data_IF_669261569846
#
_entry.id   IF_669261569846
#
_cell.length_a   1.000
_cell.length_b   1.000
_cell.length_c   1.000
_cell.angle_alpha   90.00
_cell.angle_beta   90.00
_cell.angle_gamma   90.00
#
_symmetry.space_group_name_H-M   'P 1'
#
loop_
_entity.id
_entity.type
_entity.pdbx_description
1 polymer ?
#
# COMPACT_ATOMS: atom_id res chain seq x y z
N UNK A 1 -49.40 -31.46 -71.63
CA UNK A 1 -50.32 -30.75 -71.46
C UNK A 1 -51.40 -30.21 -70.57
N UNK A 2 -51.19 -29.08 -69.73
CA UNK A 2 -51.87 -28.73 -68.62
C UNK A 2 -51.20 -27.18 -68.23
N UNK A 3 -52.12 -26.34 -67.62
CA UNK A 3 -51.97 -24.83 -68.65
C UNK A 3 -51.52 -23.82 -66.98
N UNK A 4 -50.33 -23.21 -67.43
CA UNK A 4 -49.73 -22.14 -66.70
C UNK A 4 -50.98 -21.10 -66.77
N UNK A 5 -51.19 -20.63 -65.73
CA UNK A 5 -51.80 -19.04 -65.68
C UNK A 5 -51.32 -18.02 -64.59
N UNK A 6 -50.78 -17.12 -65.17
CA UNK A 6 -50.50 -15.68 -64.69
C UNK A 6 -51.48 -15.45 -63.28
N UNK A 7 -51.11 -14.26 -62.44
CA UNK A 7 -49.71 -13.35 -62.08
C UNK A 7 -50.74 -12.60 -61.01
N UNK A 8 -50.09 -11.81 -60.23
CA UNK A 8 -49.96 -10.28 -59.42
C UNK A 8 -50.33 -10.42 -58.25
N UNK A 9 -49.82 -10.24 -57.45
CA UNK A 9 -50.23 -8.90 -56.35
C UNK A 9 -50.66 -9.27 -55.05
N UNK A 10 -49.63 -9.37 -54.00
CA UNK A 10 -49.94 -8.33 -52.96
C UNK A 10 -48.64 -8.30 -52.03
N UNK A 11 -47.76 -7.32 -51.81
CA UNK A 11 -46.59 -6.48 -50.79
C UNK A 11 -46.89 -7.15 -49.33
N UNK A 12 -45.60 -7.74 -49.25
CA UNK A 12 -45.45 -7.29 -47.69
C UNK A 12 -43.64 -6.92 -47.51
N UNK A 13 -43.98 -5.29 -47.23
CA UNK A 13 -42.54 -4.92 -46.83
C UNK A 13 -41.97 -5.32 -45.55
N UNK A 14 -41.54 -6.52 -44.99
CA UNK A 14 -41.19 -6.83 -43.99
C UNK A 14 -39.88 -5.89 -43.51
N UNK A 15 -40.66 -5.46 -42.32
CA UNK A 15 -39.37 -4.39 -41.94
C UNK A 15 -38.50 -5.06 -40.72
N UNK A 16 -37.83 -5.23 -41.12
CA UNK A 16 -36.57 -6.48 -40.09
C UNK A 16 -36.15 -4.90 -38.96
N UNK A 17 -36.76 -4.94 -37.60
CA UNK A 17 -36.63 -4.37 -36.59
C UNK A 17 -35.24 -4.71 -36.04
N UNK A 18 -34.23 -3.97 -36.23
CA UNK A 18 -32.59 -3.92 -36.09
C UNK A 18 -32.90 -3.71 -34.46
N UNK A 19 -33.31 -4.95 -33.12
CA UNK A 19 -32.55 -4.29 -31.48
C UNK A 19 -31.92 -4.80 -30.95
N UNK A 20 -30.70 -3.53 -31.32
CA UNK A 20 -29.66 -3.71 -30.92
C UNK A 20 -29.69 -3.80 -29.32
N UNK A 21 -29.82 -5.14 -29.07
CA UNK A 21 -29.84 -4.70 -27.11
C UNK A 21 -28.11 -4.74 -26.58
N UNK A 22 -27.75 -3.27 -26.70
CA UNK A 22 -26.60 -2.93 -26.01
C UNK A 22 -26.40 -2.92 -24.04
N UNK A 23 -26.04 -4.62 -24.08
CA UNK A 23 -26.11 -4.54 -22.92
C UNK A 23 -24.53 -3.75 -22.39
N UNK A 24 -24.57 -2.92 -22.07
CA UNK A 24 -23.64 -2.09 -21.31
C UNK A 24 -23.30 -2.43 -20.29
N UNK A 25 -22.24 -3.53 -19.89
CA UNK A 25 -21.63 -4.47 -18.72
C UNK A 25 -20.68 -3.16 -17.87
N UNK A 26 -21.84 -2.66 -17.02
CA UNK A 26 -20.98 -1.60 -15.95
C UNK A 26 -20.18 -2.26 -15.60
N UNK A 27 -18.73 -2.55 -15.35
CA UNK A 27 -17.72 -2.68 -14.82
C UNK A 27 -17.72 -2.29 -13.46
N UNK A 28 -18.50 -2.20 -12.49
CA UNK A 28 -18.09 -1.53 -11.34
C UNK A 28 -16.66 -2.07 -11.00
N UNK A 29 -15.83 -1.11 -11.08
CA UNK A 29 -14.54 -1.24 -9.81
C UNK A 29 -14.92 -0.67 -8.38
N UNK A 30 -14.99 -1.86 -8.05
CA UNK A 30 -15.23 -2.18 -6.67
C UNK A 30 -14.09 -1.51 -6.34
N UNK A 31 -13.78 -0.36 -5.85
CA UNK A 31 -12.36 0.08 -4.95
C UNK A 31 -12.21 -1.01 -3.77
N UNK A 32 -11.80 -2.26 -4.14
CA UNK A 32 -11.00 -3.36 -3.01
C UNK A 32 -10.51 -2.23 -1.57
N UNK A 33 -10.80 -2.87 -0.52
CA UNK A 33 -10.35 -1.71 0.46
C UNK A 33 -9.03 -2.60 1.27
N UNK A 34 -8.23 -1.95 0.97
CA UNK A 34 -6.71 -2.89 1.47
C UNK A 34 -6.93 -3.09 2.63
N UNK A 35 -6.74 -4.37 2.48
CA UNK A 35 -7.14 -5.06 4.51
C UNK A 35 -5.16 -5.17 5.04
N UNK A 36 -4.59 -4.80 4.63
CA UNK A 36 -3.16 -4.17 5.36
C UNK A 36 -2.13 -4.09 4.45
N UNK A 37 -0.89 -4.04 5.07
CA UNK A 37 0.14 -3.38 3.77
C UNK A 37 1.84 -4.36 4.68
N UNK A 38 2.09 -4.21 3.81
CA UNK A 38 3.66 -5.23 3.73
C UNK A 38 4.73 -4.06 4.47
N UNK A 39 5.12 -4.41 6.00
CA UNK A 39 6.45 -3.63 6.32
C UNK A 39 7.62 -4.14 6.22
N UNK A 40 7.87 -5.38 5.93
CA UNK A 40 9.32 -5.81 5.30
C UNK A 40 8.88 -6.91 4.29
N UNK A 41 9.84 -7.28 3.36
CA UNK A 41 10.20 -8.07 2.59
C UNK A 41 11.42 -8.34 2.16
N UNK A 42 12.28 -9.18 2.27
CA UNK A 42 13.20 -10.17 2.57
C UNK A 42 13.37 -11.35 1.77
N UNK A 43 14.22 -11.61 0.54
CA UNK A 43 14.39 -13.02 -0.18
C UNK A 43 13.71 -13.15 -1.38
N UNK A 44 12.95 -14.13 -2.00
CA UNK A 44 12.26 -14.47 -2.99
C UNK A 44 10.95 -14.70 -2.60
N UNK A 45 9.65 -13.48 -2.83
CA UNK A 45 8.40 -13.46 -2.66
C UNK A 45 7.67 -13.48 -3.63
N UNK A 46 6.74 -14.05 -4.25
CA UNK A 46 5.70 -14.02 -5.63
C UNK A 46 4.25 -13.43 -4.98
N UNK A 47 3.95 -12.36 -5.58
CA UNK A 47 2.29 -12.18 -5.48
C UNK A 47 1.28 -12.06 -6.67
N UNK A 48 0.28 -12.74 -5.91
CA UNK A 48 -0.76 -13.02 -7.16
C UNK A 48 -1.59 -12.29 -6.81
N UNK A 49 -2.27 -11.21 -7.90
CA UNK A 49 -3.10 -10.37 -7.19
C UNK A 49 -4.47 -10.90 -8.38
N UNK A 50 -5.56 -11.20 -7.60
CA UNK A 50 -6.72 -11.49 -8.73
C UNK A 50 -6.50 -12.92 -9.68
N UNK A 51 -5.74 -13.76 -9.52
CA UNK A 51 -5.57 -14.98 -9.82
C UNK A 51 -4.47 -14.35 -10.68
N UNK A 52 -3.54 -13.48 -11.08
CA UNK A 52 -2.68 -13.35 -11.97
C UNK A 52 -1.37 -13.22 -11.24
N UNK A 53 -0.39 -13.76 -11.20
CA UNK A 53 0.96 -13.79 -11.02
C UNK A 53 1.28 -11.76 -11.37
N UNK A 54 1.95 -10.87 -10.71
CA UNK A 54 2.37 -10.24 -10.46
C UNK A 54 3.83 -10.50 -11.32
N UNK A 55 4.33 -9.48 -12.54
CA UNK A 55 5.45 -9.58 -12.79
C UNK A 55 7.13 -8.66 -11.76
N UNK A 56 6.24 -7.98 -11.01
CA UNK A 56 7.07 -7.05 -10.09
C UNK A 56 7.06 -7.91 -8.43
N UNK A 57 8.08 -8.56 -8.07
CA UNK A 57 8.05 -9.18 -6.57
C UNK A 57 7.32 -7.68 -6.07
N UNK A 58 6.58 -8.37 -4.67
CA UNK A 58 5.70 -7.16 -3.74
C UNK A 58 7.34 -6.46 -3.09
N UNK A 59 7.06 -5.38 -2.65
CA UNK A 59 7.74 -4.29 -2.06
C UNK A 59 6.87 -4.15 -0.70
N UNK A 60 8.43 -3.64 -0.01
CA UNK A 60 7.91 -2.48 1.57
C UNK A 60 6.82 -1.51 0.96
N UNK A 61 6.00 -1.55 2.28
CA UNK A 61 5.07 -0.25 1.92
C UNK A 61 3.67 -0.67 0.93
N UNK A 62 3.52 -1.70 0.40
CA UNK A 62 3.16 -2.26 -0.67
C UNK A 62 1.43 -3.10 0.28
N UNK A 63 0.31 -2.40 -0.27
CA UNK A 63 -0.88 -2.71 -0.11
C UNK A 63 -1.12 -4.01 -0.16
N UNK A 64 -2.27 -4.96 0.46
CA UNK A 64 -2.66 -5.97 -0.08
C UNK A 64 -4.13 -6.02 0.43
N UNK A 65 -4.69 -6.65 -0.56
CA UNK A 65 -5.88 -6.95 -0.72
C UNK A 65 -6.55 -8.61 -0.18
N UNK A 66 -7.75 -8.58 -0.18
CA UNK A 66 -8.60 -9.96 -0.15
C UNK A 66 -8.77 -11.12 -1.05
N UNK A 67 -8.29 -12.20 -0.80
CA UNK A 67 -8.05 -12.95 -2.07
C UNK A 67 -6.58 -13.17 -2.59
N UNK A 68 -5.97 -12.57 -2.53
CA UNK A 68 -4.30 -12.10 -2.56
C UNK A 68 -3.09 -13.47 -2.14
N UNK A 69 -2.64 -13.73 -3.00
CA UNK A 69 -1.40 -15.14 -2.53
C UNK A 69 -0.55 -14.89 -2.66
N UNK A 70 0.28 -15.06 -1.90
CA UNK A 70 1.89 -15.09 -1.30
C UNK A 70 2.73 -16.44 -1.58
N UNK A 71 3.70 -16.00 -1.86
CA UNK A 71 4.46 -17.31 -1.87
C UNK A 71 5.91 -17.05 -1.56
N UNK A 72 6.61 -17.82 -0.47
CA UNK A 72 7.57 -17.10 -0.31
C UNK A 72 8.54 -18.76 -0.09
N UNK A 73 9.84 -18.16 -1.03
CA UNK A 73 10.68 -19.78 -0.94
C UNK A 73 11.76 -19.28 -0.04
N UNK A 74 12.50 -20.80 0.28
CA UNK A 74 13.41 -21.02 1.38
C UNK A 74 14.30 -19.74 1.28
N UNK A 75 14.54 -19.36 2.64
CA UNK A 75 15.21 -17.78 3.13
C UNK A 75 14.51 -16.72 2.98
N UNK A 76 13.16 -17.00 2.45
CA UNK A 76 12.30 -15.60 2.52
C UNK A 76 11.72 -15.27 4.07
N UNK A 77 11.65 -13.72 3.96
CA UNK A 77 10.93 -13.35 5.16
C UNK A 77 10.00 -12.51 4.61
N UNK A 78 8.74 -12.12 5.53
CA UNK A 78 7.32 -10.94 4.64
C UNK A 78 6.94 -10.76 6.25
N UNK A 79 6.84 -9.49 7.00
CA UNK A 79 5.80 -9.02 7.58
C UNK A 79 4.95 -8.04 6.85
N UNK A 80 3.58 -8.14 7.71
CA UNK A 80 2.08 -7.89 7.45
C UNK A 80 2.10 -7.42 8.53
N UNK A 81 1.23 -5.99 8.29
CA UNK A 81 0.25 -5.49 9.38
C UNK A 81 -1.40 -5.65 8.71
N UNK A 82 -2.26 -5.97 9.55
CA UNK A 82 -3.12 -6.02 9.30
C UNK A 82 -4.49 -5.12 9.67
N UNK A 83 -5.06 -4.23 9.10
CA UNK A 83 -5.08 -2.62 9.43
C UNK A 83 -6.72 -3.00 10.69
N UNK A 84 -7.29 -3.87 10.72
CA UNK A 84 -8.52 -4.32 10.73
C UNK A 84 -8.59 -4.81 12.43
N UNK A 85 -7.54 -6.25 12.29
CA UNK A 85 -7.52 -6.72 13.20
C UNK A 85 -6.29 -6.11 14.34
N UNK A 86 -5.75 -5.55 14.17
CA UNK A 86 -4.56 -5.13 14.53
C UNK A 86 -3.19 -6.47 14.64
N UNK A 87 -3.30 -7.05 14.30
CA UNK A 87 -2.29 -8.62 13.52
C UNK A 87 -0.96 -8.02 12.59
N UNK A 88 -0.04 -8.26 13.79
CA UNK A 88 1.44 -8.17 12.80
C UNK A 88 1.83 -9.71 12.70
N UNK A 89 2.03 -10.29 10.95
CA UNK A 89 2.19 -11.40 11.29
C UNK A 89 3.91 -11.49 9.95
N UNK A 90 5.08 -12.63 11.31
CA UNK A 90 5.87 -12.46 10.67
C UNK A 90 6.19 -14.16 10.01
N UNK A 91 5.92 -13.92 8.44
CA UNK A 91 5.99 -15.01 7.32
C UNK A 91 7.23 -15.03 7.35
N UNK A 92 8.07 -16.88 7.98
CA UNK A 92 9.60 -17.12 7.19
C UNK A 92 9.61 -18.02 6.22
N UNK A 93 9.98 -18.41 5.27
CA UNK A 93 9.39 -19.73 3.79
C UNK A 93 10.10 -20.82 4.26
N UNK A 94 10.24 -22.08 3.47
CA UNK A 94 8.80 -21.66 2.59
C UNK A 94 6.88 -21.87 2.99
N UNK A 95 6.93 -20.67 2.29
CA UNK A 95 5.31 -21.00 2.67
C UNK A 95 4.74 -20.61 1.80
N UNK A 96 3.32 -20.79 1.82
CA UNK A 96 2.40 -20.38 0.84
C UNK A 96 0.95 -19.96 1.66
N UNK A 97 -0.04 -18.66 1.19
CA UNK A 97 -0.51 -18.42 2.12
C UNK A 97 -1.86 -17.71 1.13
N UNK A 98 -2.87 -17.03 1.82
CA UNK A 98 -4.06 -16.49 0.83
C UNK A 98 -4.23 -15.36 2.18
N UNK A 99 -4.34 -14.21 1.76
CA UNK A 99 -5.14 -12.86 2.65
C UNK A 99 -6.14 -13.16 2.78
N UNK A 100 -6.74 -13.08 4.06
CA UNK A 100 -7.97 -12.98 4.07
C UNK A 100 -8.63 -11.67 5.41
N UNK A 101 -9.51 -11.35 5.75
CA UNK A 101 -9.90 -10.06 5.96
C UNK A 101 -9.22 -9.85 7.22
N UNK A 102 -8.65 -10.80 8.34
CA UNK A 102 -7.89 -10.67 9.36
C UNK A 102 -6.39 -11.08 9.70
N UNK A 103 -6.27 -11.97 8.70
CA UNK A 103 -4.98 -12.94 8.77
C UNK A 103 -4.38 -13.45 7.39
N UNK A 104 -3.45 -14.17 7.85
CA UNK A 104 -3.12 -14.99 6.46
C UNK A 104 -3.80 -15.98 6.54
N UNK A 105 -3.58 -17.13 5.44
CA UNK A 105 -4.50 -18.57 5.33
C UNK A 105 -3.58 -19.34 4.61
N UNK A 106 -2.69 -20.13 6.07
CA UNK A 106 -1.77 -21.11 4.71
C UNK A 106 -2.58 -22.20 3.93
N UNK A 107 -1.80 -21.98 2.74
CA UNK A 107 -2.44 -22.71 1.98
C UNK A 107 -2.31 -24.67 1.85
N UNK A 108 -1.18 -24.84 2.51
CA UNK A 108 -0.63 -26.25 2.87
C UNK A 108 -0.61 -26.43 4.71
N UNK A 109 -1.15 -26.65 4.93
CA UNK A 109 -0.55 -27.69 6.61
C UNK A 109 1.05 -28.05 7.18
N UNK A 110 1.97 -27.44 6.05
CA UNK A 110 3.09 -28.17 6.15
C UNK A 110 3.84 -27.13 5.86
N UNK A 111 3.35 -25.69 5.49
CA UNK A 111 3.88 -24.36 5.60
C UNK A 111 4.24 -23.84 7.07
N UNK A 112 5.32 -23.20 7.15
CA UNK A 112 5.73 -22.15 8.55
C UNK A 112 4.11 -21.51 8.73
N UNK A 113 3.55 -21.79 9.54
CA UNK A 113 3.01 -20.54 10.69
C UNK A 113 3.31 -19.47 10.74
N UNK A 114 2.79 -18.26 10.63
CA UNK A 114 2.72 -17.41 10.87
C UNK A 114 3.43 -17.17 12.35
N UNK A 115 4.60 -15.74 12.86
CA UNK A 115 4.38 -15.46 14.26
C UNK A 115 3.44 -14.15 14.35
N UNK A 116 3.15 -14.27 15.56
CA UNK A 116 1.83 -13.59 15.16
C UNK A 116 1.86 -12.07 16.75
N UNK A 117 2.12 -11.08 16.31
CA UNK A 117 1.89 -9.79 17.30
C UNK A 117 1.06 -8.66 17.41
N UNK A 118 0.01 -8.77 18.57
CA UNK A 118 -1.37 -7.91 18.43
C UNK A 118 -0.50 -6.26 18.54
N UNK A 119 -1.10 -6.21 17.62
CA UNK A 119 -0.78 -4.01 17.76
C UNK A 119 -1.79 -3.45 18.34
N UNK A 120 -0.98 -2.35 19.59
CA UNK A 120 -2.68 -0.89 19.63
C UNK A 120 -3.53 -0.87 18.35
N UNK A 121 -4.38 -0.54 18.78
CA UNK A 121 -5.48 -0.01 17.57
C UNK A 121 -4.78 1.37 17.09
N UNK A 122 -4.07 2.28 18.09
CA UNK A 122 -3.37 3.47 17.38
C UNK A 122 -2.23 3.20 16.67
N UNK A 123 -1.79 2.61 16.53
CA UNK A 123 -0.69 2.07 15.98
C UNK A 123 -1.27 0.95 14.53
N UNK A 124 -1.88 0.48 14.34
CA UNK A 124 -2.25 0.21 13.10
C UNK A 124 -3.19 1.45 12.22
N UNK A 125 -3.56 2.75 13.68
CA UNK A 125 -4.62 3.28 12.25
C UNK A 125 -3.29 4.64 11.35
N UNK A 126 -2.55 4.50 12.44
CA UNK A 126 -1.28 5.25 12.20
C UNK A 126 -0.07 4.79 10.91
N UNK A 127 0.10 3.39 10.85
CA UNK A 127 0.22 3.00 10.02
C UNK A 127 -0.50 2.70 8.64
N UNK A 128 -1.40 2.51 8.70
CA UNK A 128 -2.49 3.02 7.63
C UNK A 128 -2.42 4.31 6.94
N UNK A 129 -2.09 5.31 7.87
CA UNK A 129 -2.09 6.61 7.37
C UNK A 129 -0.84 6.78 6.55
N UNK A 130 0.46 5.94 7.28
CA UNK A 130 1.73 6.38 6.68
C UNK A 130 1.90 6.10 4.95
N UNK A 131 0.36 4.74 4.42
CA UNK A 131 0.82 3.82 3.34
C UNK A 131 -0.21 4.67 2.10
N UNK A 132 -0.57 5.95 2.97
CA UNK A 132 -0.95 7.47 1.92
C UNK A 132 0.27 7.87 1.94
N UNK A 133 0.53 8.55 2.53
CA UNK A 133 2.16 9.26 2.69
C UNK A 133 3.00 8.91 1.66
N UNK A 134 3.39 7.46 1.39
CA UNK A 134 4.24 6.64 0.71
C UNK A 134 3.46 6.52 -0.20
N UNK A 135 2.11 6.57 -0.96
CA UNK A 135 1.58 6.07 -2.09
C UNK A 135 1.64 7.85 -3.11
N UNK A 136 1.36 8.43 -2.10
CA UNK A 136 1.79 9.74 -2.65
C UNK A 136 3.25 10.48 -3.27
N UNK A 137 4.11 10.17 -2.46
CA UNK A 137 5.65 10.01 -3.52
C UNK A 137 5.94 9.14 -4.60
N UNK A 138 5.13 8.41 -4.75
CA UNK A 138 5.39 7.71 -5.78
C UNK A 138 4.24 8.08 -6.94
N UNK A 139 3.64 9.89 -6.63
CA UNK A 139 2.34 9.85 -7.54
C UNK A 139 2.80 11.33 -8.19
N UNK A 140 4.23 12.04 -7.73
CA UNK A 140 4.64 12.98 -8.62
C UNK A 140 5.42 12.92 -9.76
N UNK A 141 5.43 12.11 -10.22
CA UNK A 141 6.54 11.38 -11.84
C UNK A 141 4.92 10.91 -12.44
N UNK A 142 4.74 12.26 -13.09
CA UNK A 142 3.85 12.42 -14.37
C UNK A 142 2.88 13.70 -14.34
N UNK A 143 2.76 15.04 -14.27
CA UNK A 143 1.70 16.00 -14.90
C UNK A 143 1.13 17.08 -14.40
N UNK A 144 1.15 16.79 -13.09
CA UNK A 144 0.33 18.13 -12.26
C UNK A 144 1.35 19.19 -12.29
N UNK A 145 1.25 20.18 -12.79
CA UNK A 145 1.71 21.41 -12.79
C UNK A 145 1.44 21.88 -11.93
N UNK A 146 2.34 22.25 -10.26
CA UNK A 146 1.86 23.19 -9.31
C UNK A 146 2.57 24.60 -10.03
N UNK A 147 1.57 25.11 -9.98
CA UNK A 147 1.63 26.05 -10.48
C UNK A 147 1.63 26.93 -8.93
N UNK A 148 3.00 26.82 -8.27
CA UNK A 148 3.47 27.88 -7.39
C UNK A 148 4.44 28.31 -7.67
N UNK A 149 5.20 30.02 -7.83
CA UNK A 149 5.90 30.87 -7.45
C UNK A 149 7.54 30.43 -8.39
N UNK A 150 7.63 31.28 -9.03
CA UNK A 150 8.82 31.57 -9.87
C UNK A 150 10.03 30.85 -8.74
N UNK A 151 10.70 30.36 -8.74
CA UNK A 151 12.23 29.57 -8.71
C UNK A 151 13.03 30.86 -8.79
N UNK A 152 13.45 31.62 -8.04
CA UNK A 152 14.96 32.37 -8.12
C UNK A 152 15.88 31.52 -7.80
N UNK A 153 16.69 31.26 -9.12
CA UNK A 153 17.88 30.23 -8.80
C UNK A 153 19.15 31.02 -7.57
N UNK A 154 18.85 32.11 -6.89
CA UNK A 154 19.51 32.25 -6.33
C UNK A 154 19.61 33.03 -4.64
N UNK A 155 18.74 32.05 -4.39
CA UNK A 155 18.39 32.45 -2.44
C UNK A 155 19.55 31.19 -2.13
N UNK A 156 20.26 31.37 -1.10
CA UNK A 156 21.05 30.71 -0.03
C UNK A 156 19.85 29.58 0.25
N UNK A 157 20.20 28.45 1.11
CA UNK A 157 19.08 27.37 1.25
C UNK A 157 19.13 27.89 2.24
N UNK A 158 17.75 28.19 2.50
CA UNK A 158 16.54 28.90 3.61
C UNK A 158 17.06 27.82 4.70
N UNK A 159 17.03 28.30 5.71
CA UNK A 159 16.96 27.38 6.63
C UNK A 159 15.38 26.93 7.25
N UNK A 160 15.77 25.74 7.67
CA UNK A 160 14.52 24.89 7.51
C UNK A 160 13.30 25.40 8.71
N UNK A 161 11.91 26.07 8.91
CA UNK A 161 11.64 26.87 9.59
C UNK A 161 11.40 25.61 10.97
N UNK A 162 11.80 26.05 11.97
CA UNK A 162 11.68 25.43 13.04
C UNK A 162 9.78 25.43 13.28
N UNK A 163 9.29 24.42 13.00
CA UNK A 163 7.61 24.38 13.57
C UNK A 163 7.71 24.77 14.97
N UNK A 164 7.33 25.78 15.31
CA UNK A 164 6.88 25.80 16.96
C UNK A 164 5.61 25.16 17.21
N UNK A 165 5.48 23.97 18.09
CA UNK A 165 4.21 23.61 18.68
C UNK A 165 3.93 23.76 19.45
N UNK A 166 2.35 23.96 19.84
CA UNK A 166 1.93 24.12 21.22
C UNK A 166 2.27 22.97 21.83
N UNK A 167 1.62 23.22 23.52
CA UNK A 167 1.55 22.73 24.48
C UNK A 167 1.38 21.37 24.21
N UNK A 168 -0.05 20.95 23.53
CA UNK A 168 -1.04 20.52 23.13
C UNK A 168 -0.41 19.07 22.20
N UNK A 169 -0.08 19.47 21.09
CA UNK A 169 1.20 19.22 20.03
C UNK A 169 2.36 18.24 20.61
N UNK A 170 3.07 18.80 21.23
CA UNK A 170 4.42 18.44 22.04
C UNK A 170 4.01 17.56 23.09
N UNK A 171 2.71 17.51 23.86
CA UNK A 171 2.38 16.04 24.82
C UNK A 171 1.97 14.90 24.13
N UNK A 172 1.29 15.26 22.65
CA UNK A 172 0.60 14.26 21.15
C UNK A 172 2.38 13.36 20.97
N UNK A 173 3.16 14.44 21.00
CA UNK A 173 4.53 13.43 20.11
C UNK A 173 5.15 13.27 21.01
N UNK A 174 5.15 12.90 22.34
CA UNK A 174 5.61 13.12 23.78
C UNK A 174 5.15 11.33 24.28
N UNK A 175 3.70 11.45 23.98
CA UNK A 175 3.21 10.27 24.05
C UNK A 175 3.05 9.29 22.84
N UNK A 176 3.47 9.72 21.97
CA UNK A 176 3.57 8.66 20.59
C UNK A 176 5.37 8.18 20.50
N UNK A 177 6.15 9.09 21.13
CA UNK A 177 7.79 8.57 21.68
C UNK A 177 7.51 7.63 22.85
N UNK A 178 6.44 7.76 23.75
CA UNK A 178 6.48 6.68 24.79
C UNK A 178 6.06 5.09 24.01
N UNK A 179 5.22 5.83 22.99
CA UNK A 179 4.46 4.48 22.13
C UNK A 179 5.65 3.42 21.83
N UNK A 180 6.26 4.11 20.80
CA UNK A 180 7.10 4.12 19.70
C UNK A 180 8.50 3.31 21.13
N UNK A 181 8.47 3.52 21.96
CA UNK A 181 9.53 2.98 22.90
C UNK A 181 8.80 1.99 22.93
N UNK A 182 8.03 1.38 23.73
CA UNK A 182 7.46 0.20 23.99
C UNK A 182 7.26 -0.84 22.82
N UNK A 183 6.87 -0.35 21.57
CA UNK A 183 7.00 -1.17 20.08
C UNK A 183 8.30 -1.36 19.91
N UNK A 184 9.26 -0.74 19.70
CA UNK A 184 10.99 -1.19 19.85
C UNK A 184 11.23 -2.31 20.86
N UNK A 185 10.76 -2.23 22.24
CA UNK A 185 10.71 -3.49 23.06
C UNK A 185 10.51 -4.90 22.42
N UNK A 186 9.29 -4.84 21.51
CA UNK A 186 8.60 -6.14 21.48
C UNK A 186 8.67 -6.32 19.91
N UNK A 187 9.80 -5.19 18.97
CA UNK A 187 10.17 -5.93 17.65
C UNK A 187 11.27 -6.42 17.65
N UNK A 188 11.25 -7.05 16.25
CA UNK A 188 12.53 -7.54 15.88
C UNK A 188 13.46 -6.54 15.82
N UNK A 189 14.89 -6.69 15.44
CA UNK A 189 15.92 -5.86 15.27
C UNK A 189 15.86 -5.11 13.96
N UNK A 190 15.08 -5.81 12.72
CA UNK A 190 15.16 -5.34 11.83
C UNK A 190 13.51 -5.13 11.53
N UNK A 191 12.62 -5.20 12.19
CA UNK A 191 11.17 -4.60 12.58
C UNK A 191 11.20 -2.77 12.19
N UNK A 192 10.77 -2.45 11.05
CA UNK A 192 10.82 -0.71 11.19
C UNK A 192 8.76 -0.33 11.22
N UNK A 193 7.84 -1.29 12.09
CA UNK A 193 7.09 -0.63 12.44
C UNK A 193 6.88 0.48 13.28
N UNK A 194 7.45 0.23 14.54
CA UNK A 194 7.68 1.36 15.49
C UNK A 194 7.96 2.72 15.12
N UNK A 195 8.86 2.64 13.58
CA UNK A 195 9.79 4.27 13.48
C UNK A 195 8.41 4.24 12.39
N UNK A 196 7.71 3.46 11.41
CA UNK A 196 6.83 4.11 10.56
C UNK A 196 5.61 4.45 11.64
N UNK A 197 4.81 4.38 13.09
CA UNK A 197 3.94 4.55 13.39
C UNK A 197 4.28 6.20 14.04
N UNK A 198 5.54 6.05 14.50
CA UNK A 198 6.27 7.49 15.08
C UNK A 198 6.23 8.64 13.75
N UNK A 199 6.90 8.10 12.23
CA UNK A 199 6.84 8.88 11.64
C UNK A 199 5.25 9.46 10.55
N UNK A 200 4.06 8.39 11.18
CA UNK A 200 3.22 9.19 10.69
C UNK A 200 2.46 10.23 11.75
N UNK A 201 3.28 10.00 12.93
CA UNK A 201 2.71 11.39 14.06
C UNK A 201 3.51 12.63 14.24
N UNK A 202 4.76 11.95 13.58
CA UNK A 202 6.06 13.63 13.02
C UNK A 202 5.33 13.97 11.85
N UNK A 203 4.79 13.50 10.87
CA UNK A 203 4.41 14.09 9.46
C UNK A 203 2.93 14.76 9.75
N UNK A 204 2.28 14.87 10.33
CA UNK A 204 1.13 15.49 10.79
C UNK A 204 1.25 16.65 11.54
N UNK A 205 2.75 16.75 12.18
CA UNK A 205 3.10 17.90 12.75
C UNK A 205 4.86 19.01 11.61
N UNK A 206 4.71 18.17 10.84
CA UNK A 206 5.69 18.49 9.98
C UNK A 206 7.25 18.80 10.65
N UNK A 207 7.49 17.54 11.45
CA UNK A 207 8.55 17.43 11.95
C UNK A 207 9.77 17.08 11.50
N UNK A 208 10.27 17.54 9.96
CA UNK A 208 11.02 16.88 8.80
C UNK A 208 12.56 16.72 9.36
N UNK A 209 13.12 17.34 10.27
CA UNK A 209 14.20 17.11 10.99
C UNK A 209 14.61 15.59 11.58
N UNK A 210 13.49 15.43 12.31
CA UNK A 210 13.57 14.42 13.23
C UNK A 210 12.43 12.89 12.45
N UNK A 211 11.75 12.65 11.67
CA UNK A 211 11.35 12.71 10.61
C UNK A 211 12.52 11.50 9.84
N UNK A 212 13.84 12.49 9.50
CA UNK A 212 14.69 12.62 8.72
C UNK A 212 15.69 11.23 9.64
N UNK A 213 15.70 11.79 10.86
CA UNK A 213 16.19 10.62 11.67
C UNK A 213 15.87 9.24 11.79
N UNK A 214 14.68 9.19 11.75
CA UNK A 214 13.80 8.29 11.47
C UNK A 214 14.06 7.40 10.60
N UNK A 215 13.83 8.06 8.93
CA UNK A 215 14.38 7.36 7.93
C UNK A 215 15.68 6.59 7.95
N UNK A 216 16.72 7.47 8.60
CA UNK A 216 18.40 6.89 8.39
C UNK A 216 17.87 5.79 9.44
N UNK A 217 17.24 5.58 10.64
CA UNK A 217 17.66 3.83 11.31
C UNK A 217 16.56 3.07 10.91
N UNK A 218 15.21 3.31 9.70
CA UNK A 218 14.89 2.36 8.25
C UNK A 218 15.89 1.91 8.27
N UNK A 219 16.48 2.76 7.42
CA UNK A 219 17.60 2.21 5.90
C UNK A 219 18.97 1.76 6.99
N UNK A 220 19.01 1.87 8.62
CA UNK A 220 20.27 1.35 8.77
C UNK A 220 19.66 -0.07 8.95
N UNK A 221 17.99 -0.68 9.49
CA UNK A 221 17.43 -1.70 9.76
C UNK A 221 16.79 -2.96 8.76
N UNK A 222 17.02 -1.87 7.32
CA UNK A 222 16.70 -2.70 6.42
C UNK A 222 17.46 -2.39 5.34
N UNK A 223 18.92 -2.39 4.78
CA UNK A 223 19.56 -1.55 3.75
C UNK A 223 19.26 -1.89 2.69
N UNK A 224 18.61 -3.26 2.46
CA UNK A 224 17.99 -3.42 1.24
C UNK A 224 16.43 -3.05 0.36
N UNK A 225 16.19 -2.18 1.53
CA UNK A 225 14.35 -1.91 1.16
C UNK A 225 14.48 -0.57 0.39
N UNK A 226 14.59 -0.80 -0.94
CA UNK A 226 14.07 0.11 -1.88
C UNK A 226 12.93 1.72 -1.44
N UNK A 227 12.27 1.29 -0.76
CA UNK A 227 10.85 1.62 -0.47
C UNK A 227 11.76 3.01 1.02
N UNK A 228 12.31 2.36 1.31
CA UNK A 228 12.86 3.56 2.82
C UNK A 228 13.71 4.49 2.16
N UNK A 229 14.23 4.06 1.01
CA UNK A 229 15.38 5.20 0.53
C UNK A 229 14.41 6.39 -0.65
N UNK A 230 13.43 5.82 -1.11
CA UNK A 230 12.69 6.43 -1.77
C UNK A 230 11.35 7.51 -0.48
N UNK A 231 11.70 7.02 0.20
CA UNK A 231 10.98 8.00 1.68
C UNK A 231 12.03 9.11 1.68
N UNK A 232 13.52 8.97 2.35
CA UNK A 232 14.38 9.68 1.51
C UNK A 232 14.07 10.84 0.96
N UNK A 233 14.30 10.23 -0.04
CA UNK A 233 14.42 11.78 -1.47
C UNK A 233 12.59 12.51 -1.46
N UNK A 234 11.79 11.88 -0.64
CA UNK A 234 10.67 12.46 -0.46
C UNK A 234 10.75 13.78 0.14
N UNK A 235 11.18 13.16 1.71
CA UNK A 235 11.28 13.90 2.98
C UNK A 235 12.02 15.16 2.59
N UNK A 236 13.34 14.59 1.89
CA UNK A 236 14.40 15.61 0.72
C UNK A 236 13.92 17.27 0.12
N UNK A 237 12.47 16.56 -0.37
CA UNK A 237 11.79 17.55 -1.57
C UNK A 237 10.92 18.25 -0.10
N UNK A 238 10.94 17.97 0.79
CA UNK A 238 9.81 18.99 1.76
C UNK A 238 10.56 19.97 2.92
N UNK A 239 11.80 19.61 2.68
CA UNK A 239 12.88 20.62 3.67
C UNK A 239 13.47 21.57 2.24
#
# INVERSE_FOLDING_TARGET
>A
MKKYKNYYSSGMIILIGLTLNLVMATWAFSSETALGMITQVSGRVSYIHNGTKQDKPPESFMKFYKGDKIILEPDSLLLLVFFKSGRKETWEGPASFYLDHLNGVAIDSKGAEPKITSLPAIVTSEIRRVSKIINTSRLQTSGAVIVRGQENKNEPAQSIPTVQLDPSEEKEIDSAKNTYKMLLDNSSKNDITPELFLFSVLADYDQFLEMSKLIETMNKKQPDNSTTRELTLWLEKQM
#
